data_IF_169927263506
#
_entry.id   IF_169927263506
#
_cell.length_a   1.000
_cell.length_b   1.000
_cell.length_c   1.000
_cell.angle_alpha   90.00
_cell.angle_beta   90.00
_cell.angle_gamma   90.00
#
_symmetry.space_group_name_H-M   'P 1'
#
loop_
_entity.id
_entity.type
_entity.pdbx_description
1 polymer ?
#
# COMPACT_ATOMS: atom_id res chain seq x y z
N UNK A 1 -25.05 9.82 -23.37
CA UNK A 1 -25.59 9.78 -22.62
C UNK A 1 -23.95 9.29 -21.93
N UNK A 2 -23.81 8.12 -22.02
CA UNK A 2 -22.27 7.67 -21.94
C UNK A 2 -21.39 8.24 -21.71
N UNK A 3 -20.86 8.44 -23.22
CA UNK A 3 -19.86 9.27 -23.94
C UNK A 3 -19.16 10.76 -23.05
N UNK A 4 -20.62 11.25 -22.49
CA UNK A 4 -20.47 12.31 -21.77
C UNK A 4 -19.73 12.37 -20.23
N UNK A 5 -20.52 11.24 -19.82
CA UNK A 5 -19.97 10.78 -18.74
C UNK A 5 -18.22 10.47 -18.55
N UNK A 6 -18.16 9.50 -19.55
CA UNK A 6 -16.84 9.28 -19.92
C UNK A 6 -15.62 10.35 -19.89
N UNK A 7 -16.05 11.24 -20.48
CA UNK A 7 -15.62 12.67 -21.22
C UNK A 7 -15.08 13.36 -19.53
N UNK A 8 -16.48 13.57 -18.85
CA UNK A 8 -16.58 14.55 -17.24
C UNK A 8 -15.71 13.78 -16.19
N UNK A 9 -15.44 12.47 -16.51
CA UNK A 9 -14.59 11.73 -15.67
C UNK A 9 -13.01 11.64 -16.30
N UNK A 10 -12.74 11.58 -17.31
CA UNK A 10 -11.53 11.70 -17.71
C UNK A 10 -11.13 13.40 -17.22
N UNK A 11 -11.91 14.12 -17.57
CA UNK A 11 -11.35 15.74 -17.39
C UNK A 11 -10.83 15.78 -15.44
N UNK A 12 -12.15 15.26 -14.62
CA UNK A 12 -11.48 15.30 -13.29
C UNK A 12 -10.79 14.35 -13.16
N UNK A 13 -10.29 12.90 -13.42
CA UNK A 13 -9.06 12.36 -13.52
C UNK A 13 -7.59 13.35 -13.64
N UNK A 14 -7.45 13.77 -15.44
CA UNK A 14 -6.88 14.69 -15.21
C UNK A 14 -6.24 15.33 -14.42
N UNK A 15 -7.06 16.54 -13.76
CA UNK A 15 -7.25 17.65 -12.54
C UNK A 15 -6.60 16.42 -11.45
N UNK A 16 -6.83 15.52 -11.36
CA UNK A 16 -6.41 14.69 -9.82
C UNK A 16 -5.48 14.38 -10.63
N UNK A 17 -4.40 13.66 -11.52
CA UNK A 17 -3.25 13.51 -11.70
C UNK A 17 -2.54 14.83 -11.97
N UNK A 18 -2.88 15.77 -12.20
CA UNK A 18 -2.06 16.90 -11.79
C UNK A 18 -1.79 17.29 -10.32
N UNK A 19 -2.92 17.44 -9.32
CA UNK A 19 -2.42 17.45 -7.68
C UNK A 19 -1.99 16.78 -7.22
N UNK A 20 -2.14 15.23 -7.81
CA UNK A 20 -1.46 14.25 -6.98
C UNK A 20 -0.05 14.49 -7.40
N UNK A 21 0.35 14.26 -8.67
CA UNK A 21 1.76 14.24 -8.67
C UNK A 21 2.40 15.90 -8.29
N UNK A 22 2.02 16.69 -8.23
CA UNK A 22 2.58 18.38 -7.22
C UNK A 22 2.67 17.49 -5.74
N UNK A 23 1.30 16.97 -5.16
CA UNK A 23 1.62 16.82 -3.91
C UNK A 23 2.75 15.63 -3.41
N UNK A 24 2.92 14.56 -4.25
CA UNK A 24 3.53 13.34 -4.37
C UNK A 24 5.13 14.10 -4.64
N UNK A 25 5.69 15.40 -5.38
CA UNK A 25 6.70 15.73 -5.65
C UNK A 25 7.19 16.59 -4.89
N UNK A 26 6.09 17.49 -4.20
CA UNK A 26 6.32 18.26 -2.65
C UNK A 26 6.64 17.30 -1.33
N UNK A 27 5.67 16.57 -1.16
CA UNK A 27 6.30 15.77 0.40
C UNK A 27 7.81 14.83 -0.20
N UNK A 28 7.78 14.35 -1.35
CA UNK A 28 9.00 13.61 -1.67
C UNK A 28 10.13 14.68 -1.67
N UNK A 29 10.13 16.26 -1.75
CA UNK A 29 11.18 17.03 -1.60
C UNK A 29 11.49 17.24 -0.12
N UNK A 30 10.47 17.19 0.62
CA UNK A 30 10.11 17.64 2.07
C UNK A 30 10.77 16.43 2.75
N UNK A 31 10.60 15.16 2.03
CA UNK A 31 10.58 14.18 2.97
C UNK A 31 12.74 13.78 2.71
N UNK A 32 12.77 14.26 1.53
CA UNK A 32 14.78 14.25 1.09
C UNK A 32 14.95 15.57 2.19
N UNK A 33 14.15 16.96 2.40
CA UNK A 33 14.83 18.12 3.06
C UNK A 33 14.80 17.11 4.41
N UNK A 34 14.19 16.92 4.93
CA UNK A 34 13.91 16.39 6.18
C UNK A 34 14.45 15.22 6.98
N UNK A 35 15.33 14.42 6.08
CA UNK A 35 16.19 13.47 5.78
C UNK A 35 17.05 12.70 7.10
N UNK A 36 17.02 13.52 7.58
CA UNK A 36 18.21 13.59 9.31
C UNK A 36 17.09 13.83 10.71
N UNK A 37 15.98 13.23 10.43
CA UNK A 37 14.67 13.63 11.28
C UNK A 37 14.94 11.88 11.64
N UNK A 38 14.08 11.78 12.93
CA UNK A 38 13.78 9.82 13.22
C UNK A 38 13.01 9.60 12.28
N UNK A 39 12.99 8.29 11.68
CA UNK A 39 12.26 7.23 10.80
C UNK A 39 10.66 7.79 11.23
N UNK A 40 10.15 7.23 12.87
CA UNK A 40 8.41 7.68 12.42
C UNK A 40 7.97 9.32 12.29
N UNK A 41 8.97 10.12 12.63
CA UNK A 41 8.67 11.79 12.27
C UNK A 41 8.39 11.86 10.64
N UNK A 42 9.81 11.10 10.01
CA UNK A 42 9.94 11.63 8.51
C UNK A 42 8.75 10.57 7.84
N UNK A 43 8.39 9.50 8.48
CA UNK A 43 7.55 8.53 7.94
C UNK A 43 5.76 9.59 8.38
N UNK A 44 5.92 9.94 9.14
CA UNK A 44 4.80 10.80 10.00
C UNK A 44 4.63 11.75 8.06
N UNK A 45 5.50 12.80 8.29
CA UNK A 45 5.42 13.72 7.10
C UNK A 45 5.37 13.45 5.82
N UNK A 46 5.53 12.56 5.05
CA UNK A 46 6.06 12.06 4.06
C UNK A 46 4.51 11.19 3.70
N UNK A 47 3.84 10.44 5.07
CA UNK A 47 2.53 9.79 4.71
C UNK A 47 1.05 10.70 4.49
N UNK A 48 1.65 11.79 4.93
CA UNK A 48 0.82 13.09 4.98
C UNK A 48 0.46 13.53 3.92
N UNK A 49 1.15 13.52 2.73
CA UNK A 49 0.98 13.60 1.52
C UNK A 49 0.20 12.48 0.91
N UNK A 50 -0.06 11.15 1.24
CA UNK A 50 -0.99 10.27 0.75
C UNK A 50 -2.31 10.92 1.27
N UNK A 51 -2.55 11.03 2.58
CA UNK A 51 -3.76 11.67 3.42
C UNK A 51 -4.36 12.70 2.39
N UNK A 52 -3.34 13.99 2.22
CA UNK A 52 -3.67 14.99 1.07
C UNK A 52 -4.64 14.31 -0.30
N UNK A 53 -3.14 13.43 -0.80
CA UNK A 53 -3.65 12.85 -1.57
C UNK A 53 -5.18 12.33 -2.24
N UNK A 54 -5.74 11.35 -0.98
CA UNK A 54 -6.99 10.97 -0.85
C UNK A 54 -8.20 11.74 -0.49
N UNK A 55 -7.53 13.41 0.19
CA UNK A 55 -8.34 14.26 -0.12
C UNK A 55 -9.06 14.72 -1.41
N UNK A 56 -7.23 14.82 -2.16
CA UNK A 56 -8.00 15.92 -3.55
C UNK A 56 -8.42 14.76 -4.51
N UNK A 57 -8.44 13.21 -4.65
CA UNK A 57 -8.97 12.13 -5.05
C UNK A 57 -10.92 12.33 -4.60
N UNK A 58 -11.06 12.42 -3.68
CA UNK A 58 -12.66 13.01 -3.07
C UNK A 58 -12.80 13.92 -3.92
N UNK A 59 -12.31 14.92 -3.64
CA UNK A 59 -12.90 16.66 -4.36
C UNK A 59 -12.80 16.19 -5.63
N UNK A 60 -11.89 15.95 -6.36
CA UNK A 60 -11.55 16.15 -7.71
C UNK A 60 -12.52 14.90 -8.23
N UNK A 61 -12.58 13.29 -8.00
CA UNK A 61 -13.21 12.54 -8.72
C UNK A 61 -14.22 11.70 -8.01
N UNK A 62 -14.57 12.54 -7.03
CA UNK A 62 -15.69 12.29 -5.94
C UNK A 62 -15.94 10.33 -5.46
N UNK A 63 -14.51 10.04 -5.06
CA UNK A 63 -14.31 8.60 -4.75
C UNK A 63 -14.30 8.76 -2.90
N UNK A 64 -15.46 8.15 -2.28
CA UNK A 64 -15.35 8.18 -0.71
C UNK A 64 -14.70 6.97 -0.31
N UNK A 65 -14.56 6.70 1.12
CA UNK A 65 -13.44 5.67 1.19
C UNK A 65 -14.31 5.31 2.86
N UNK A 66 -14.50 4.32 2.71
CA UNK A 66 -15.31 3.87 4.27
C UNK A 66 -14.47 2.89 4.64
N UNK A 67 -14.09 2.88 6.19
CA UNK A 67 -13.20 1.69 6.35
C UNK A 67 -13.89 1.17 7.43
N UNK A 68 -14.05 -0.27 7.56
CA UNK A 68 -14.57 -1.17 8.95
C UNK A 68 -13.45 -2.24 9.15
N UNK A 69 -13.71 -2.80 10.39
CA UNK A 69 -12.98 -3.44 11.51
C UNK A 69 -11.70 -2.80 11.75
N UNK A 70 -12.11 -1.53 11.85
CA UNK A 70 -10.72 -1.05 12.61
C UNK A 70 -10.11 -1.33 14.42
N UNK A 71 -10.97 -1.61 15.07
CA UNK A 71 -10.95 -2.37 16.45
C UNK A 71 -9.79 -3.81 15.66
N UNK A 72 -9.88 -4.44 14.86
CA UNK A 72 -9.03 -6.07 14.74
C UNK A 72 -7.53 -4.79 14.54
N UNK A 73 -6.96 -3.83 14.44
CA UNK A 73 -5.85 -3.03 14.16
C UNK A 73 -4.99 -3.55 16.03
N UNK A 74 -4.19 -4.37 15.95
CA UNK A 74 -3.15 -4.73 16.79
C UNK A 74 -2.29 -2.97 17.28
N UNK A 75 -2.20 -2.95 18.34
CA UNK A 75 -1.42 -1.72 18.23
C UNK A 75 0.16 -2.34 18.13
N UNK A 76 0.66 -3.66 18.19
CA UNK A 76 1.70 -4.37 18.06
C UNK A 76 2.22 -4.39 17.00
N UNK A 77 3.70 -4.39 16.22
CA UNK A 77 3.89 -4.89 15.38
C UNK A 77 3.19 -6.10 14.30
N UNK A 78 2.39 -6.41 13.45
CA UNK A 78 1.59 -7.16 12.61
C UNK A 78 2.18 -6.89 10.71
N UNK A 79 1.89 -8.32 10.33
CA UNK A 79 1.90 -7.89 9.26
C UNK A 79 0.51 -7.99 8.10
N UNK A 80 0.39 -6.93 7.41
CA UNK A 80 -0.82 -6.50 6.81
C UNK A 80 -0.63 -7.75 5.55
N UNK A 81 -1.63 -8.63 5.36
CA UNK A 81 -2.35 -8.59 4.17
C UNK A 81 -3.37 -8.40 3.45
N UNK A 82 -3.11 -7.42 1.98
CA UNK A 82 -3.82 -6.80 1.43
C UNK A 82 -4.32 -7.45 0.12
N UNK A 83 -4.98 -7.91 -0.36
CA UNK A 83 -5.30 -7.71 -2.10
C UNK A 83 -5.40 -6.39 -2.68
N UNK A 84 -4.53 -6.28 -3.93
CA UNK A 84 -3.91 -5.66 -4.70
C UNK A 84 -4.10 -5.83 -6.31
N UNK A 85 -5.07 -4.51 -6.29
CA UNK A 85 -6.00 -3.97 -7.32
C UNK A 85 -6.09 -2.91 -8.00
N UNK A 86 -5.01 -1.73 -7.25
CA UNK A 86 -5.02 -0.60 -7.55
C UNK A 86 -3.86 0.05 -7.10
N UNK A 87 -3.24 1.77 -7.51
CA UNK A 87 -2.74 2.49 -6.82
C UNK A 87 -2.92 2.46 -5.84
N UNK A 88 -4.20 3.02 -5.22
CA UNK A 88 -4.70 3.64 -4.22
C UNK A 88 -4.11 2.78 -3.16
N UNK A 89 -4.48 1.78 -3.04
CA UNK A 89 -4.07 0.41 -1.81
C UNK A 89 -2.64 1.18 -1.10
N UNK A 90 -1.92 1.53 -2.47
CA UNK A 90 -0.28 1.27 -1.68
C UNK A 90 0.61 2.58 -0.96
N UNK A 91 -0.67 3.88 -1.21
CA UNK A 91 -0.64 4.83 -0.68
C UNK A 91 -1.57 4.96 0.56
N UNK A 92 -2.78 4.59 0.30
CA UNK A 92 -3.67 4.35 1.70
C UNK A 92 -2.83 3.72 2.76
N UNK A 93 -2.71 2.32 2.59
CA UNK A 93 -2.41 1.50 3.71
C UNK A 93 -1.02 1.82 4.58
N UNK A 94 -0.05 2.23 3.47
CA UNK A 94 1.38 2.78 3.75
C UNK A 94 0.94 3.95 4.81
N UNK A 95 0.27 5.03 5.01
CA UNK A 95 -0.68 5.80 5.83
C UNK A 95 -1.26 5.10 6.89
N UNK A 96 -2.13 4.26 6.64
CA UNK A 96 -3.46 4.02 7.69
C UNK A 96 -2.36 2.77 8.48
N UNK A 97 -1.67 2.00 8.30
CA UNK A 97 -1.15 1.20 9.46
C UNK A 97 0.40 1.98 9.60
N UNK A 98 0.42 3.00 9.73
CA UNK A 98 2.09 3.52 10.16
C UNK A 98 2.23 3.19 11.53
N UNK A 99 3.78 3.44 11.87
CA UNK A 99 4.66 2.90 11.01
C UNK A 99 4.74 1.94 10.40
N UNK A 100 5.02 1.66 8.88
CA UNK A 100 4.61 0.91 7.86
C UNK A 100 5.50 0.95 6.48
N UNK A 101 5.76 -1.11 6.97
CA UNK A 101 7.20 -0.96 5.68
C UNK A 101 6.32 -2.01 4.49
N UNK A 102 6.77 -1.49 3.14
CA UNK A 102 5.56 -1.86 2.43
C UNK A 102 7.24 -2.86 0.99
N UNK A 103 6.21 -3.99 0.71
CA UNK A 103 6.95 -4.20 -0.21
C UNK A 103 7.11 -3.64 -2.03
N UNK A 104 7.83 -3.38 -2.36
CA UNK A 104 7.91 -2.67 -3.64
C UNK A 104 9.15 -3.22 -4.65
N UNK A 105 8.97 -2.95 -5.81
CA UNK A 105 9.45 -2.93 -7.18
C UNK A 105 11.10 -1.91 -6.91
N UNK A 106 12.62 -2.93 -6.90
CA UNK A 106 13.69 -1.96 -6.47
C UNK A 106 13.57 -1.24 -7.33
N UNK A 107 13.15 -0.60 -8.93
CA UNK A 107 13.00 -0.12 -9.84
C UNK A 107 12.71 1.46 -9.36
N UNK A 108 11.46 1.31 -8.73
CA UNK A 108 11.01 2.63 -8.30
C UNK A 108 11.59 3.73 -7.54
N UNK A 109 12.99 2.79 -6.81
CA UNK A 109 13.96 3.91 -5.62
C UNK A 109 14.95 4.65 -7.08
N UNK A 110 15.13 4.30 -7.95
CA UNK A 110 15.78 5.01 -9.02
C UNK A 110 14.83 6.15 -9.84
N UNK A 111 13.89 6.60 -9.36
CA UNK A 111 12.80 7.57 -9.74
C UNK A 111 13.34 8.87 -8.97
N UNK A 112 14.10 9.48 -9.89
CA UNK A 112 14.71 11.03 -9.09
C UNK A 112 13.22 11.66 -8.12
N UNK A 113 14.02 12.12 -6.90
CA UNK A 113 12.91 12.48 -6.05
C UNK A 113 12.21 11.81 -5.30
N UNK A 114 11.20 11.24 -6.25
CA UNK A 114 10.31 9.94 -5.66
C UNK A 114 10.88 8.80 -4.81
N UNK A 115 11.86 8.28 -5.41
CA UNK A 115 12.59 7.05 -5.36
C UNK A 115 13.14 7.08 -4.07
N UNK A 116 14.30 8.65 -3.74
CA UNK A 116 14.84 8.96 -2.94
C UNK A 116 14.03 9.25 -1.62
N UNK A 117 12.86 9.89 -1.25
CA UNK A 117 11.86 9.62 -0.65
C UNK A 117 11.55 8.30 0.11
N UNK A 118 11.11 7.79 -1.15
CA UNK A 118 10.18 5.93 -1.23
C UNK A 118 11.48 5.20 -0.38
N UNK A 119 12.96 5.68 -0.37
CA UNK A 119 14.05 4.75 0.07
C UNK A 119 13.93 5.14 1.68
N UNK A 120 13.94 6.01 2.04
CA UNK A 120 14.23 7.27 3.31
C UNK A 120 12.40 6.13 4.43
N UNK A 121 11.55 5.96 3.72
CA UNK A 121 10.33 5.06 4.20
C UNK A 121 10.58 3.65 4.35
N UNK A 122 11.59 3.13 4.72
CA UNK A 122 12.75 1.90 5.10
C UNK A 122 11.65 1.04 4.04
N UNK A 123 11.58 0.90 2.71
CA UNK A 123 10.69 -0.09 2.12
C UNK A 123 11.79 -1.31 1.85
N UNK A 124 10.28 -2.58 1.68
CA UNK A 124 11.17 -4.25 1.38
C UNK A 124 11.15 -4.39 0.02
N UNK A 125 12.65 -3.57 -0.67
CA UNK A 125 12.57 -3.67 -2.53
C UNK A 125 13.18 -4.37 -3.33
N UNK A 126 12.28 -4.88 -3.64
CA UNK A 126 12.93 -6.61 -4.27
C UNK A 126 12.80 -6.94 -6.22
N UNK A 127 14.09 -7.36 -6.68
CA UNK A 127 14.15 -7.60 -7.65
C UNK A 127 13.34 -9.12 -8.44
N UNK A 128 12.13 -8.71 -8.99
CA UNK A 128 11.19 -9.57 -9.15
C UNK A 128 11.40 -10.60 -10.32
N UNK A 129 12.72 -10.64 -11.09
CA UNK A 129 13.27 -11.20 -12.00
C UNK A 129 13.78 -12.47 -11.48
N UNK A 130 13.87 -12.61 -9.99
CA UNK A 130 14.72 -13.73 -9.23
C UNK A 130 14.05 -13.94 -7.91
N UNK A 131 13.05 -15.04 -8.81
CA UNK A 131 11.77 -14.90 -7.39
C UNK A 131 12.39 -15.85 -6.07
N UNK A 132 13.25 -16.59 -5.93
CA UNK A 132 13.73 -17.37 -4.84
C UNK A 132 14.63 -16.12 -3.89
N UNK A 133 15.41 -15.85 -4.60
CA UNK A 133 16.09 -14.45 -3.63
C UNK A 133 15.14 -13.39 -3.30
N UNK A 134 14.22 -12.86 -3.92
CA UNK A 134 13.00 -12.16 -3.51
C UNK A 134 12.53 -12.54 -2.45
N UNK A 135 12.14 -13.48 -2.18
CA UNK A 135 11.37 -14.35 -0.90
C UNK A 135 12.60 -14.45 0.19
N UNK A 136 13.23 -15.08 -0.10
CA UNK A 136 14.42 -14.90 1.27
C UNK A 136 14.95 -13.75 1.44
N UNK A 137 15.06 -12.52 0.75
CA UNK A 137 14.89 -11.19 0.92
C UNK A 137 13.96 -10.70 1.96
N UNK A 138 12.99 -10.67 1.12
CA UNK A 138 11.65 -10.30 2.14
C UNK A 138 11.38 -11.45 3.40
N UNK A 139 11.28 -12.42 3.80
CA UNK A 139 11.94 -13.05 5.06
C UNK A 139 12.90 -12.42 5.79
N UNK A 140 13.91 -12.08 5.46
CA UNK A 140 14.78 -11.61 6.24
C UNK A 140 14.85 -9.82 6.37
N UNK A 141 14.56 -9.19 5.47
CA UNK A 141 14.39 -7.53 5.81
C UNK A 141 12.82 -7.33 6.41
N UNK A 142 11.71 -8.51 6.06
CA UNK A 142 9.98 -8.12 6.82
C UNK A 142 10.68 -8.24 8.53
N UNK A 143 10.79 -9.42 8.72
CA UNK A 143 11.20 -10.00 10.01
C UNK A 143 12.22 -8.49 10.78
N UNK A 144 13.17 -8.50 9.91
CA UNK A 144 13.96 -6.88 10.53
C UNK A 144 12.76 -5.46 10.66
N UNK A 145 12.40 -5.44 9.82
CA UNK A 145 11.04 -4.18 10.22
C UNK A 145 10.48 -4.55 11.30
N UNK A 146 9.81 -5.80 11.17
CA UNK A 146 8.69 -6.17 12.57
C UNK A 146 9.46 -5.95 13.60
N UNK A 147 10.83 -6.63 13.51
CA UNK A 147 10.97 -6.41 14.95
C UNK A 147 11.77 -5.13 15.53
N UNK A 148 12.09 -3.74 14.19
CA UNK A 148 12.05 -2.53 14.96
C UNK A 148 10.55 -1.89 14.69
N UNK A 149 9.90 -2.73 15.88
CA UNK A 149 8.24 -1.79 15.42
C UNK A 149 7.49 -1.70 14.46
N UNK A 150 8.22 -1.66 13.01
CA UNK A 150 6.77 -1.31 11.79
C UNK A 150 6.01 -2.79 11.54
N UNK A 151 5.09 -2.38 10.95
CA UNK A 151 4.01 -3.25 10.16
C UNK A 151 4.30 -3.19 9.28
N UNK A 152 4.47 -4.48 8.75
CA UNK A 152 4.67 -4.93 7.37
C UNK A 152 3.34 -4.93 6.31
N UNK A 153 3.33 -4.19 5.12
CA UNK A 153 1.96 -4.48 3.82
C UNK A 153 3.12 -5.57 3.12
N UNK A 154 1.68 -6.32 2.56
CA UNK A 154 2.08 -7.41 1.30
C UNK A 154 0.85 -7.76 0.97
N UNK A 155 0.81 -7.45 -0.52
CA UNK A 155 0.52 -8.04 -1.16
C UNK A 155 0.30 -9.58 -1.78
N UNK A 156 -0.70 -11.01 -1.27
CA UNK A 156 -0.14 -12.34 -1.30
C UNK A 156 0.09 -12.55 -3.02
N UNK A 157 -0.96 -11.59 -3.74
CA UNK A 157 -0.85 -11.98 -5.16
C UNK A 157 0.97 -11.61 -6.20
N UNK A 158 1.12 -10.77 -5.45
CA UNK A 158 2.75 -10.50 -5.61
C UNK A 158 2.62 -9.34 -7.29
N UNK A 159 1.14 -9.32 -7.91
CA UNK A 159 0.91 -8.26 -8.94
C UNK A 159 -0.25 -7.68 -8.76
N UNK A 160 -0.74 -6.54 -9.39
CA UNK A 160 -1.91 -6.28 -9.18
C UNK A 160 -2.98 -7.52 -10.18
N UNK A 161 -4.36 -7.40 -9.65
CA UNK A 161 -4.93 -8.32 -10.47
C UNK A 161 -6.72 -7.58 -10.90
N UNK A 162 -6.67 -8.18 -11.46
CA UNK A 162 -8.20 -7.78 -12.27
C UNK A 162 -9.49 -8.21 -10.81
N UNK A 163 -10.16 -6.91 -10.81
CA UNK A 163 -11.41 -6.85 -10.02
C UNK A 163 -12.21 -8.07 -10.18
N UNK A 164 -12.48 -9.10 -10.97
CA UNK A 164 -13.05 -9.93 -11.74
C UNK A 164 -13.14 -11.34 -11.20
N UNK A 165 -11.41 -11.30 -10.63
CA UNK A 165 -10.78 -12.39 -10.43
C UNK A 165 -10.39 -12.78 -8.94
N UNK A 166 -10.19 -13.68 -7.92
CA UNK A 166 -8.94 -13.64 -7.11
C UNK A 166 -7.44 -13.57 -7.65
N UNK A 167 -6.80 -13.41 -7.27
CA UNK A 167 -5.31 -13.97 -7.46
C UNK A 167 -4.68 -14.86 -7.24
N UNK A 168 -3.79 -15.71 -7.63
CA UNK A 168 -3.17 -16.84 -6.36
C UNK A 168 -2.61 -16.10 -5.65
N UNK A 169 -2.71 -16.50 -3.75
CA UNK A 169 -1.80 -16.07 -2.92
C UNK A 169 -0.63 -16.58 -2.69
N UNK A 170 0.36 -16.22 -2.74
CA UNK A 170 1.67 -16.57 -2.29
C UNK A 170 1.91 -16.80 -1.06
N UNK A 171 2.42 -17.56 -0.40
CA UNK A 171 2.47 -17.95 1.43
C UNK A 171 3.92 -16.81 2.08
N UNK A 172 4.45 -16.62 1.06
CA UNK A 172 5.50 -15.87 1.50
C UNK A 172 5.33 -15.19 2.83
N UNK A 173 3.77 -14.22 2.94
CA UNK A 173 3.25 -13.41 3.74
C UNK A 173 2.86 -14.65 5.20
N UNK A 174 2.35 -15.12 5.21
CA UNK A 174 2.44 -16.35 6.04
C UNK A 174 3.45 -16.91 6.77
N UNK A 175 4.42 -16.95 5.75
CA UNK A 175 5.79 -17.60 6.35
C UNK A 175 6.61 -16.41 6.97
N UNK A 176 6.57 -15.30 6.41
CA UNK A 176 7.12 -14.08 7.32
C UNK A 176 6.67 -13.52 8.45
N UNK A 177 5.19 -13.97 8.55
CA UNK A 177 4.27 -13.25 9.87
C UNK A 177 4.44 -14.92 11.10
N UNK A 178 4.96 -16.07 10.59
CA UNK A 178 4.60 -17.49 11.73
C UNK A 178 6.92 -17.01 11.67
N UNK A 179 7.51 -16.74 11.08
CA UNK A 179 8.92 -16.65 11.33
C UNK A 179 9.02 -15.53 12.41
N UNK A 180 8.82 -14.58 12.09
CA UNK A 180 8.70 -13.30 13.35
C UNK A 180 8.03 -13.28 14.35
N UNK A 181 6.83 -14.15 14.82
CA UNK A 181 6.01 -14.68 15.66
C UNK A 181 5.30 -13.38 16.13
N UNK A 182 4.40 -12.75 14.73
CA UNK A 182 3.35 -11.62 14.98
C UNK A 182 2.37 -11.82 13.91
N UNK A 183 1.14 -11.40 14.56
CA UNK A 183 -0.38 -11.76 13.94
C UNK A 183 -0.56 -10.87 12.59
N UNK A 184 -1.56 -11.40 11.98
CA UNK A 184 -1.75 -11.39 10.60
C UNK A 184 -3.10 -10.60 10.51
N UNK A 185 -2.55 -9.47 10.05
CA UNK A 185 -4.01 -8.51 9.75
C UNK A 185 -4.77 -8.63 8.47
N UNK A 186 -5.87 -9.76 7.28
CA UNK A 186 -6.17 -9.71 6.74
C UNK A 186 -7.31 -8.60 6.03
N UNK A 187 -6.89 -7.64 5.43
CA UNK A 187 -7.37 -6.56 4.50
C UNK A 187 -8.25 -6.70 3.25
N UNK A 188 -9.61 -6.13 2.82
CA UNK A 188 -9.59 -6.52 1.44
C UNK A 188 -10.41 -5.20 1.37
N UNK A 189 -10.53 -4.83 -0.13
CA UNK A 189 -10.95 -3.29 -0.37
C UNK A 189 -11.31 -3.71 -1.94
N UNK A 190 -12.42 -2.69 -2.69
CA UNK A 190 -12.80 -2.73 -3.87
C UNK A 190 -12.37 -1.71 -4.71
N UNK A 191 -10.51 -0.87 -4.31
CA UNK A 191 -10.57 0.12 -4.62
C UNK A 191 -10.23 0.08 -6.48
N UNK A 192 -10.26 -1.22 -6.82
CA UNK A 192 -9.85 -1.60 -8.15
C UNK A 192 -10.95 -0.89 -9.31
N UNK A 193 -12.47 -0.91 -8.56
CA UNK A 193 -13.41 -0.55 -9.26
C UNK A 193 -13.19 0.98 -9.87
N UNK A 194 -12.84 1.67 -8.67
CA UNK A 194 -12.41 3.52 -9.05
C UNK A 194 -11.70 3.66 -9.19
N UNK A 195 -10.33 2.96 -8.91
CA UNK A 195 -8.85 3.46 -9.39
C UNK A 195 -8.52 2.32 -9.72
N UNK A 196 -8.81 1.63 -10.96
CA UNK A 196 -8.35 0.29 -11.91
C UNK A 196 -7.09 0.33 -12.60
N UNK A 197 -6.11 -0.73 -12.47
CA UNK A 197 -4.88 -0.52 -12.63
C UNK A 197 -5.09 -0.22 -14.52
N UNK A 198 -5.91 -0.79 -15.04
CA UNK A 198 -5.72 -0.54 -16.66
C UNK A 198 -6.19 0.75 -17.47
N UNK A 199 -6.62 1.71 -16.70
CA UNK A 199 -7.17 2.58 -16.67
C UNK A 199 -7.13 4.10 -15.88
N UNK A 200 -6.38 4.92 -16.56
CA UNK A 200 -6.68 6.24 -15.89
C UNK A 200 -7.62 6.94 -15.18
N UNK A 201 -8.48 6.71 -16.18
CA UNK A 201 -9.52 7.22 -15.61
C UNK A 201 -10.00 6.58 -14.27
N UNK A 202 -10.66 7.65 -13.12
CA UNK A 202 -11.27 6.98 -12.03
C UNK A 202 -12.67 7.09 -12.06
N UNK A 203 -13.11 6.29 -11.14
CA UNK A 203 -14.96 6.23 -11.63
C UNK A 203 -14.96 6.69 -10.44
N UNK A 204 -16.26 7.56 -9.91
CA UNK A 204 -16.63 7.75 -8.89
C UNK A 204 -17.31 7.03 -7.93
N UNK A 205 -17.49 6.93 -6.71
CA UNK A 205 -18.23 5.78 -5.80
C UNK A 205 -17.71 5.93 -4.32
N UNK A 206 -17.23 4.70 -3.94
CA UNK A 206 -17.19 4.60 -2.17
C UNK A 206 -16.08 3.24 -2.60
N UNK A 207 -14.37 3.23 -2.13
CA UNK A 207 -13.79 2.39 -1.83
C UNK A 207 -14.33 1.77 -0.37
N UNK A 208 -14.78 0.94 -0.17
CA UNK A 208 -14.67 0.25 0.76
C UNK A 208 -13.31 -0.82 1.51
N UNK A 209 -12.79 -0.69 2.59
CA UNK A 209 -12.36 -1.18 3.16
C UNK A 209 -12.37 -1.90 4.50
N UNK A 210 -12.45 -3.11 3.90
CA UNK A 210 -12.45 -4.29 5.10
C UNK A 210 -11.60 -4.84 6.23
N UNK A 211 -11.09 -4.72 7.29
CA UNK A 211 -9.87 -4.99 8.04
C UNK A 211 -10.44 -6.41 9.20
N UNK A 212 -10.54 -7.21 8.50
CA UNK A 212 -10.92 -8.51 9.35
C UNK A 212 -10.12 -8.96 10.64
N UNK A 213 -10.20 -9.79 11.31
CA UNK A 213 -10.20 -10.33 12.34
C UNK A 213 -8.60 -11.05 12.29
N UNK A 214 -8.07 -10.79 13.21
CA UNK A 214 -6.36 -11.15 13.66
C UNK A 214 -6.24 -12.32 13.30
N UNK A 215 -5.26 -13.05 12.49
CA UNK A 215 -5.16 -14.69 12.37
C UNK A 215 -3.66 -14.86 13.00
N UNK A 216 -3.45 -15.66 13.76
CA UNK A 216 -2.54 -16.34 14.94
C UNK A 216 -1.96 -16.87 13.86
N UNK A 217 -0.44 -16.73 13.20
CA UNK A 217 0.40 -17.38 12.62
C UNK A 217 1.34 -18.44 13.08
N UNK A 218 0.86 -18.60 14.30
CA UNK A 218 1.40 -19.72 15.28
C UNK A 218 1.05 -20.78 15.03
N UNK A 219 -0.31 -21.23 15.19
CA UNK A 219 -1.15 -22.51 15.50
C UNK A 219 -1.31 -23.22 13.87
N UNK A 220 -0.59 -22.51 12.39
CA UNK A 220 -1.13 -23.39 11.53
C UNK A 220 -0.12 -23.11 10.78
N UNK A 221 -0.15 -24.25 9.62
CA UNK A 221 0.93 -24.25 8.50
C UNK A 221 0.88 -22.84 7.39
N UNK A 222 1.92 -22.35 7.13
CA UNK A 222 1.61 -21.11 6.27
C UNK A 222 1.18 -21.25 4.83
N UNK A 223 0.34 -22.61 4.56
CA UNK A 223 -0.43 -23.07 3.51
C UNK A 223 -1.91 -22.75 4.18
N UNK A 224 -1.95 -23.02 4.94
CA UNK A 224 -3.09 -23.19 5.20
C UNK A 224 -4.03 -21.59 5.81
N UNK A 225 -2.91 -20.48 6.04
CA UNK A 225 -3.28 -18.96 6.15
C UNK A 225 -3.72 -18.17 5.16
#
# INVERSE_FOLDING_TARGET
MERAKLWWWALRSAIFYVGFVAVVALMSALACLLCFLPFPILQHIATTGNQLSMLWLRLTCNIHIVVSGENNVPHDPCLVLSNHQSTWETFYLQWYFQPASVILKRGLLWIPLFGWALALMQPIAIKRSRPAKAIRFVLKQGAQRLAAGNRVVIYPEGTRVSTEQLGEFKTSGAALAKKAGVPIVPVAHNAGHHWPRDSWIKRPGTIYMHIGPLIDSSSKDPREL
#
